data_IF_642285000240
#
_entry.id   IF_642285000240
#
_cell.length_a   1.000
_cell.length_b   1.000
_cell.length_c   1.000
_cell.angle_alpha   90.00
_cell.angle_beta   90.00
_cell.angle_gamma   90.00
#
_symmetry.space_group_name_H-M   'P 1'
#
loop_
_entity.id
_entity.type
_entity.pdbx_description
1 polymer ?
#
# COMPACT_ATOMS: atom_id res chain seq x y z
N UNK A 1 -3.88 5.81 -12.47
CA UNK A 1 -2.98 4.62 -12.35
C UNK A 1 -3.58 3.34 -12.77
N UNK A 2 -3.46 3.35 -13.98
CA UNK A 2 -3.76 2.50 -15.29
C UNK A 2 -3.94 1.28 -14.63
N UNK A 3 -4.47 0.39 -14.44
CA UNK A 3 -4.08 -1.14 -13.81
C UNK A 3 -3.50 -2.30 -15.11
N UNK A 4 -4.09 -1.27 -16.16
CA UNK A 4 -3.79 -2.23 -17.70
C UNK A 4 -1.70 -1.92 -17.58
N UNK A 5 -1.40 -0.58 -17.89
CA UNK A 5 0.10 -0.35 -17.65
C UNK A 5 0.57 -1.01 -16.66
N UNK A 6 0.39 -0.96 -15.85
CA UNK A 6 0.67 -2.30 -15.03
C UNK A 6 0.58 -3.51 -15.45
N UNK A 7 0.20 -4.31 -15.98
CA UNK A 7 -0.04 -5.73 -16.29
C UNK A 7 0.93 -5.95 -17.77
N UNK A 8 1.16 -4.68 -18.52
CA UNK A 8 2.00 -4.70 -19.12
C UNK A 8 3.36 -4.73 -19.13
N UNK A 9 3.57 -3.96 -18.18
CA UNK A 9 4.78 -4.23 -17.47
C UNK A 9 5.13 -5.32 -16.98
N UNK A 10 4.12 -5.89 -16.10
CA UNK A 10 4.36 -7.33 -15.42
C UNK A 10 4.52 -8.39 -16.17
N UNK A 11 3.95 -8.65 -17.22
CA UNK A 11 3.90 -9.52 -18.41
C UNK A 11 5.46 -9.69 -19.19
N UNK A 12 6.25 -8.59 -18.93
CA UNK A 12 7.53 -8.71 -19.28
C UNK A 12 8.40 -9.35 -18.51
N UNK A 13 7.89 -9.41 -17.17
CA UNK A 13 8.52 -9.76 -15.72
C UNK A 13 8.98 -11.73 -15.45
N UNK A 14 9.97 -12.01 -15.07
CA UNK A 14 10.49 -13.09 -14.90
C UNK A 14 9.32 -13.78 -13.51
N UNK A 15 9.39 -14.91 -13.14
CA UNK A 15 9.15 -15.33 -12.08
C UNK A 15 9.33 -14.64 -10.68
N UNK A 16 11.03 -14.91 -10.97
CA UNK A 16 11.90 -14.57 -9.80
C UNK A 16 11.65 -12.83 -9.91
N UNK A 17 11.23 -12.32 -10.49
CA UNK A 17 11.08 -10.79 -10.55
C UNK A 17 10.14 -10.25 -10.09
N UNK A 18 8.85 -11.29 -10.24
CA UNK A 18 7.54 -10.95 -9.68
C UNK A 18 7.85 -10.96 -8.40
N UNK A 19 8.44 -12.34 -7.82
CA UNK A 19 8.74 -12.72 -6.25
C UNK A 19 9.30 -11.75 -5.75
N UNK A 20 10.37 -11.31 -5.81
CA UNK A 20 10.90 -10.22 -5.35
C UNK A 20 10.32 -8.66 -5.27
N UNK A 21 9.38 -8.22 -6.12
CA UNK A 21 8.36 -7.17 -6.37
C UNK A 21 7.53 -7.49 -5.13
N UNK A 22 7.16 -8.56 -4.63
CA UNK A 22 6.08 -9.52 -3.69
C UNK A 22 7.22 -9.14 -2.69
N UNK A 23 7.86 -9.32 -1.99
CA UNK A 23 8.92 -9.46 -1.34
C UNK A 23 9.05 -7.59 -0.72
N UNK A 24 9.41 -7.19 -1.38
CA UNK A 24 9.50 -5.48 -1.57
C UNK A 24 8.28 -4.74 -1.15
N UNK A 25 6.69 -5.73 -1.58
CA UNK A 25 5.57 -5.06 -1.54
C UNK A 25 5.36 -5.50 0.08
N UNK A 26 5.79 -6.56 0.26
CA UNK A 26 5.57 -6.71 2.35
C UNK A 26 6.49 -6.21 3.11
N UNK A 27 7.24 -5.65 2.55
CA UNK A 27 8.54 -4.76 3.19
C UNK A 27 7.86 -3.21 3.41
N UNK A 28 7.14 -2.90 2.31
CA UNK A 28 6.65 -1.37 2.39
C UNK A 28 5.21 -1.67 3.06
N UNK A 29 4.76 -3.11 3.22
CA UNK A 29 3.51 -3.07 4.10
C UNK A 29 3.72 -2.67 5.28
N UNK A 30 4.87 -3.72 5.83
CA UNK A 30 5.44 -3.69 7.56
C UNK A 30 5.78 -1.98 7.69
N UNK A 31 6.40 -1.62 6.85
CA UNK A 31 6.67 0.05 6.67
C UNK A 31 5.37 1.30 7.42
N UNK A 32 4.31 0.24 6.05
CA UNK A 32 2.94 1.39 6.23
C UNK A 32 2.58 0.75 7.41
N UNK A 33 2.20 -0.54 8.29
CA UNK A 33 1.57 -0.67 9.55
C UNK A 33 2.11 0.05 10.84
N UNK A 34 3.98 0.10 10.74
CA UNK A 34 4.45 0.94 11.82
C UNK A 34 4.13 2.77 11.69
N UNK A 35 4.29 3.01 10.79
CA UNK A 35 3.70 4.49 10.13
C UNK A 35 1.95 4.39 10.85
N UNK A 36 1.35 2.87 10.35
CA UNK A 36 -0.05 3.27 11.11
C UNK A 36 -0.05 3.58 12.70
N UNK A 37 0.89 3.03 13.82
CA UNK A 37 0.98 2.45 14.48
C UNK A 37 1.21 4.07 15.64
N UNK A 38 2.70 4.34 14.80
CA UNK A 38 2.81 5.53 15.29
C UNK A 38 2.30 6.98 15.05
N UNK A 39 0.80 6.84 14.53
CA UNK A 39 -0.36 7.78 13.69
C UNK A 39 -0.21 8.84 12.83
N UNK A 40 1.35 8.25 12.44
CA UNK A 40 1.50 8.85 10.90
C UNK A 40 0.81 8.38 9.82
N UNK A 41 -0.48 9.05 9.71
CA UNK A 41 -1.12 8.05 8.91
C UNK A 41 -1.24 8.30 7.54
N UNK A 42 0.01 9.66 6.96
CA UNK A 42 0.04 10.27 5.86
C UNK A 42 0.69 9.15 5.18
N UNK A 43 2.00 9.19 6.18
CA UNK A 43 2.89 8.32 5.81
C UNK A 43 2.35 7.10 5.54
N UNK A 44 1.66 6.45 6.34
CA UNK A 44 1.16 5.17 6.03
C UNK A 44 0.40 4.78 4.66
N UNK A 45 -0.55 5.99 4.45
CA UNK A 45 -1.20 5.93 3.26
C UNK A 45 -0.29 5.61 2.23
N UNK A 46 0.74 6.88 2.04
CA UNK A 46 2.25 6.23 0.86
C UNK A 46 2.54 5.04 0.98
N UNK A 47 3.06 4.81 2.35
CA UNK A 47 3.90 3.16 2.28
C UNK A 47 2.65 2.44 1.46
N UNK A 48 1.63 2.53 2.00
CA UNK A 48 0.64 1.08 1.10
C UNK A 48 0.49 1.70 -0.54
N UNK A 49 0.38 2.97 -0.57
CA UNK A 49 0.67 2.84 -1.97
C UNK A 49 1.90 2.62 -2.80
N UNK A 50 2.92 2.73 -2.33
CA UNK A 50 3.89 2.29 -2.55
C UNK A 50 4.18 0.80 -2.75
N UNK A 51 3.83 0.17 -1.84
CA UNK A 51 3.27 -1.61 -1.88
C UNK A 51 2.14 -2.16 -3.21
N UNK A 52 1.40 -1.06 -2.99
CA UNK A 52 0.43 -1.93 -4.10
C UNK A 52 0.92 -1.34 -5.75
N UNK A 53 1.98 -0.55 -5.61
CA UNK A 53 2.98 -0.38 -6.99
C UNK A 53 3.65 -1.36 -7.21
N UNK A 54 4.70 -2.09 -5.92
CA UNK A 54 5.44 -3.28 -6.14
C UNK A 54 4.55 -4.23 -5.97
N UNK A 55 3.48 -4.59 -5.87
CA UNK A 55 2.38 -5.83 -5.66
C UNK A 55 2.26 -6.05 -6.78
N UNK A 56 2.83 -7.40 -7.70
CA UNK A 56 1.92 -8.27 -8.75
C UNK A 56 0.82 -8.15 -8.72
N UNK A 57 -0.05 -7.94 -9.68
CA UNK A 57 -1.31 -8.42 -10.16
C UNK A 57 -1.93 -9.45 -9.65
N UNK A 58 -1.34 -10.96 -9.41
CA UNK A 58 -0.82 -12.20 -9.51
C UNK A 58 -1.61 -12.58 -7.90
N UNK A 59 -0.76 -11.65 -6.88
CA UNK A 59 -1.16 -11.36 -5.31
C UNK A 59 -2.66 -10.66 -4.71
N UNK A 60 -3.62 -11.27 -5.41
CA UNK A 60 -4.44 -10.66 -5.11
C UNK A 60 -4.94 -10.40 -3.58
N UNK A 61 -4.49 -11.35 -2.92
CA UNK A 61 -4.84 -11.73 -1.66
C UNK A 61 -4.22 -10.34 -0.61
N UNK A 62 -2.48 -10.27 -1.23
CA UNK A 62 -1.94 -9.37 -0.85
C UNK A 62 -2.41 -7.79 -0.92
N UNK A 63 -2.42 -7.17 -2.05
CA UNK A 63 -3.14 -6.13 -2.78
C UNK A 63 -4.49 -5.74 -1.90
N UNK A 64 -5.58 -7.00 -1.37
CA UNK A 64 -6.46 -6.93 -1.24
C UNK A 64 -6.57 -6.14 0.44
N UNK A 65 -5.19 -6.70 1.51
CA UNK A 65 -5.09 -6.78 2.61
C UNK A 65 -4.55 -4.90 2.28
N UNK A 66 -3.25 -5.23 1.28
CA UNK A 66 -3.25 -3.22 1.42
C UNK A 66 -4.02 -2.32 0.81
N UNK A 67 -5.08 -2.45 0.28
CA UNK A 67 -6.16 -1.44 0.10
C UNK A 67 -7.19 -1.42 1.35
N UNK A 68 -7.00 -2.52 1.94
CA UNK A 68 -8.08 -2.52 3.52
C UNK A 68 -6.67 -1.62 4.73
N UNK A 69 -5.64 -1.83 4.64
CA UNK A 69 -4.95 -1.25 5.15
C UNK A 69 -5.02 0.42 4.99
N UNK A 70 -4.87 0.43 3.76
CA UNK A 70 -4.60 2.14 3.32
C UNK A 70 -6.04 2.72 3.56
N UNK A 71 -7.32 2.22 3.16
CA UNK A 71 -8.71 2.38 3.83
C UNK A 71 -8.70 2.74 5.41
N UNK A 72 -8.23 2.27 5.57
CA UNK A 72 -8.19 2.19 7.75
C UNK A 72 -7.35 3.70 7.79
N UNK A 73 -6.64 3.55 7.25
CA UNK A 73 -5.04 4.61 7.54
C UNK A 73 -5.87 6.27 6.76
N UNK A 74 -6.90 6.46 5.58
CA UNK A 74 -7.82 7.35 5.71
C UNK A 74 -8.09 7.85 6.28
N UNK A 75 -9.03 6.72 6.66
CA UNK A 75 -10.12 6.96 7.80
C UNK A 75 -9.69 7.34 9.46
N UNK A 76 -8.78 7.04 9.77
CA UNK A 76 -7.54 7.43 10.32
C UNK A 76 -7.16 9.04 10.71
N UNK A 77 -7.06 9.43 9.67
CA UNK A 77 -6.34 10.93 9.00
C UNK A 77 -7.48 11.34 9.01
N UNK A 78 -8.77 11.44 8.60
CA UNK A 78 -9.98 12.01 8.53
C UNK A 78 -10.20 12.34 9.59
N UNK A 79 -10.75 11.52 10.58
CA UNK A 79 -10.90 11.51 12.00
C UNK A 79 -9.74 12.54 12.89
N UNK A 80 -8.50 12.55 12.48
CA UNK A 80 -7.67 13.55 12.88
C UNK A 80 -7.43 14.35 12.72
N UNK A 81 -7.83 14.81 11.50
CA UNK A 81 -7.67 16.13 11.00
C UNK A 81 -9.37 17.18 11.56
N UNK A 82 -10.59 16.49 11.68
CA UNK A 82 -11.78 17.00 11.92
C UNK A 82 -11.25 16.77 13.68
N UNK A 83 -10.81 16.18 14.34
CA UNK A 83 -10.44 16.22 16.08
C UNK A 83 -9.49 17.62 16.21
N UNK A 84 -8.85 18.10 14.98
CA UNK A 84 -7.49 19.00 15.15
C UNK A 84 -8.53 20.57 15.31
N UNK A 85 -9.55 20.02 14.07
CA UNK A 85 -10.59 21.65 13.78
C UNK A 85 -11.54 21.78 14.81
N UNK A 86 -11.96 21.12 15.70
CA UNK A 86 -13.14 20.82 16.61
C UNK A 86 -12.15 21.44 17.81
N UNK A 87 -10.85 21.91 17.82
CA UNK A 87 -10.06 22.08 19.42
C UNK A 87 -10.14 23.65 19.23
#
# INVERSE_FOLDING_TARGET
>A
MDEESLRESEMELTDDQKEQRRIIAEELKTAGNNAFKDAEYEKSIDKYTEALFMCPLQFSQLRSILYSNRSAAKMKLEKYKKAIEDC
#
